data_IF_938179744027
#
_entry.id   IF_938179744027
#
_cell.length_a   1.000
_cell.length_b   1.000
_cell.length_c   1.000
_cell.angle_alpha   90.00
_cell.angle_beta   90.00
_cell.angle_gamma   90.00
#
_symmetry.space_group_name_H-M   'P 1'
#
loop_
_entity.id
_entity.type
_entity.pdbx_description
1 polymer ?
#
# COMPACT_ATOMS: atom_id res chain seq x y z
N UNK A 1 16.15 -45.44 29.29
CA UNK A 1 14.85 -46.23 28.96
C UNK A 1 14.08 -45.09 28.13
N UNK A 2 14.32 -45.32 26.58
CA UNK A 2 13.97 -44.38 25.68
C UNK A 2 12.35 -44.46 25.85
N UNK A 3 11.69 -43.07 26.08
CA UNK A 3 10.29 -43.17 25.72
C UNK A 3 10.01 -43.45 24.62
N UNK A 4 9.77 -44.44 23.73
CA UNK A 4 9.02 -44.60 22.05
C UNK A 4 7.51 -44.48 22.36
N UNK A 5 7.33 -42.68 22.29
CA UNK A 5 5.98 -42.57 22.28
C UNK A 5 5.54 -41.08 21.75
N UNK A 6 7.09 -40.25 21.44
CA UNK A 6 6.30 -39.04 20.40
C UNK A 6 6.77 -39.09 19.06
N UNK A 7 7.15 -39.82 18.55
CA UNK A 7 7.67 -39.88 17.54
C UNK A 7 6.76 -39.87 16.14
N UNK A 8 5.45 -39.82 16.47
CA UNK A 8 4.52 -39.50 15.43
C UNK A 8 3.30 -38.29 15.49
N UNK A 9 4.19 -37.50 16.75
CA UNK A 9 3.34 -36.40 16.94
C UNK A 9 4.47 -35.26 16.95
N UNK A 10 5.71 -36.11 16.81
CA UNK A 10 6.98 -34.79 16.32
C UNK A 10 7.17 -34.94 15.11
N UNK A 11 6.82 -36.00 14.40
CA UNK A 11 6.55 -35.70 12.83
C UNK A 11 5.82 -34.99 12.43
N UNK A 12 4.47 -34.60 12.59
CA UNK A 12 3.06 -34.00 12.10
C UNK A 12 3.70 -32.70 12.86
N UNK A 13 3.75 -32.32 13.88
CA UNK A 13 3.78 -31.53 15.14
C UNK A 13 5.14 -30.28 14.94
N UNK A 14 6.16 -31.14 14.39
CA UNK A 14 7.25 -30.66 14.36
C UNK A 14 7.16 -29.27 13.21
N UNK A 15 6.82 -29.71 11.94
CA UNK A 15 6.60 -29.07 10.80
C UNK A 15 5.92 -28.04 11.17
N UNK A 16 4.66 -28.28 11.65
CA UNK A 16 3.29 -27.54 12.16
C UNK A 16 3.83 -26.03 12.99
N UNK A 17 4.49 -26.05 13.71
CA UNK A 17 4.74 -25.34 14.86
C UNK A 17 6.24 -25.00 14.45
N UNK A 18 6.75 -25.25 13.27
CA UNK A 18 7.74 -24.48 12.49
C UNK A 18 7.05 -23.46 11.99
N UNK A 19 6.06 -23.41 11.17
CA UNK A 19 5.22 -23.16 9.84
C UNK A 19 5.02 -21.68 11.13
N UNK A 20 4.50 -22.01 12.11
CA UNK A 20 3.29 -21.34 13.43
C UNK A 20 4.63 -20.51 13.77
N UNK A 21 5.47 -20.60 14.24
CA UNK A 21 6.96 -20.08 14.75
C UNK A 21 7.18 -18.99 13.27
N UNK A 22 7.60 -19.39 12.76
CA UNK A 22 7.90 -18.40 11.19
C UNK A 22 6.64 -17.76 10.63
N UNK A 23 5.44 -18.04 10.70
CA UNK A 23 4.28 -16.82 10.55
C UNK A 23 4.50 -15.75 11.71
N UNK A 24 4.72 -16.45 12.85
CA UNK A 24 4.72 -15.41 14.29
C UNK A 24 5.46 -14.46 13.82
N UNK A 25 6.61 -14.79 13.12
CA UNK A 25 7.81 -14.04 13.59
C UNK A 25 7.66 -12.69 12.10
N UNK A 26 6.81 -13.73 10.92
CA UNK A 26 6.56 -12.36 10.00
C UNK A 26 5.31 -11.15 10.48
N UNK A 27 4.38 -11.87 10.80
CA UNK A 27 3.41 -10.97 11.31
C UNK A 27 3.63 -10.04 12.32
N UNK A 28 4.59 -10.61 13.86
CA UNK A 28 5.57 -9.24 14.31
C UNK A 28 6.38 -8.33 13.59
N UNK A 29 7.07 -9.11 12.63
CA UNK A 29 8.13 -8.03 11.30
C UNK A 29 6.83 -6.91 11.06
N UNK A 30 5.64 -7.37 10.66
CA UNK A 30 4.74 -6.80 9.78
C UNK A 30 4.27 -5.39 10.71
N UNK A 31 3.72 -6.04 11.93
CA UNK A 31 3.13 -5.21 13.23
C UNK A 31 4.04 -4.08 13.71
N UNK A 32 5.56 -4.36 13.56
CA UNK A 32 6.69 -3.29 14.32
C UNK A 32 6.61 -2.67 12.59
N UNK A 33 6.90 -3.20 11.80
CA UNK A 33 6.77 -2.00 10.49
C UNK A 33 6.08 -0.86 10.14
N UNK A 34 4.43 -1.71 10.24
CA UNK A 34 3.60 -0.86 10.55
C UNK A 34 3.38 -0.05 11.59
N UNK A 35 3.94 0.00 12.66
CA UNK A 35 3.74 0.85 14.30
C UNK A 35 4.84 2.03 13.61
N UNK A 36 6.21 1.37 12.77
CA UNK A 36 7.66 2.32 12.85
C UNK A 36 7.25 2.96 11.58
N UNK A 37 6.39 2.04 10.65
CA UNK A 37 6.52 3.01 8.61
C UNK A 37 5.38 3.32 9.30
N UNK A 38 5.02 4.76 9.76
CA UNK A 38 3.67 5.30 9.66
C UNK A 38 3.38 5.60 7.79
N UNK A 39 2.26 6.02 7.76
CA UNK A 39 1.49 5.58 6.25
C UNK A 39 2.30 5.55 5.11
N UNK A 40 3.18 4.40 5.32
CA UNK A 40 3.45 4.21 3.75
C UNK A 40 3.09 4.73 2.20
N UNK A 41 3.15 5.93 1.84
CA UNK A 41 2.52 6.42 0.47
C UNK A 41 3.40 5.60 -0.57
N UNK A 42 3.46 4.24 -0.55
CA UNK A 42 3.59 3.34 -1.79
C UNK A 42 3.40 1.91 -2.01
N UNK A 43 2.22 1.36 -1.16
CA UNK A 43 1.34 0.73 -1.64
C UNK A 43 0.21 1.32 -2.17
N UNK A 44 0.40 1.77 -3.60
CA UNK A 44 -1.26 1.82 -5.00
C UNK A 44 -1.39 0.66 -4.74
N UNK A 45 -2.98 0.33 -4.24
CA UNK A 45 -3.39 -1.00 -4.69
C UNK A 45 -3.13 -1.06 -6.21
N UNK A 46 -3.01 -2.38 -7.09
CA UNK A 46 -2.66 -2.41 -8.22
C UNK A 46 -4.17 -2.38 -9.22
N UNK A 47 -5.44 -1.61 -8.64
CA UNK A 47 -5.80 -0.97 -9.03
C UNK A 47 -6.62 -0.03 -8.54
N UNK A 48 -5.95 0.95 -8.57
CA UNK A 48 -6.45 2.79 -8.60
C UNK A 48 -5.91 2.95 -9.78
N UNK A 49 -6.49 3.85 -10.48
CA UNK A 49 -6.11 4.71 -11.19
C UNK A 49 -4.91 5.90 -11.19
N UNK A 50 -3.83 6.27 -12.05
CA UNK A 50 -3.41 7.04 -11.39
C UNK A 50 -4.31 7.80 -11.14
N UNK A 51 -4.10 8.58 -9.86
CA UNK A 51 -4.37 9.82 -9.02
C UNK A 51 -4.90 10.73 -9.96
N UNK A 52 -6.12 10.10 -10.18
CA UNK A 52 -7.12 10.69 -11.34
C UNK A 52 -6.94 12.85 -11.11
N UNK A 53 -5.52 12.68 -11.92
CA UNK A 53 -5.22 14.14 -12.15
C UNK A 53 -6.13 14.48 -12.33
N UNK A 54 -6.90 15.66 -11.58
CA UNK A 54 -8.32 16.41 -11.49
C UNK A 54 -8.40 17.02 -12.89
N UNK A 55 -9.33 17.44 -13.08
CA UNK A 55 -9.48 18.44 -14.88
C UNK A 55 -8.92 19.83 -14.02
N UNK A 56 -8.74 20.27 -13.07
CA UNK A 56 -8.00 21.10 -12.76
C UNK A 56 -6.52 21.43 -12.40
N UNK A 57 -5.92 20.38 -12.08
CA UNK A 57 -4.30 20.11 -12.01
C UNK A 57 -4.18 19.72 -13.95
N UNK A 58 -4.42 19.47 -14.48
CA UNK A 58 -4.40 19.31 -16.17
C UNK A 58 -4.18 20.92 -16.59
N UNK A 59 -5.37 21.61 -16.12
CA UNK A 59 -5.75 23.41 -16.25
C UNK A 59 -4.45 23.91 -15.83
N UNK A 60 -4.02 23.64 -14.40
CA UNK A 60 -2.65 24.61 -13.95
C UNK A 60 -1.84 24.24 -14.50
N UNK A 61 -1.35 23.13 -14.68
CA UNK A 61 -0.48 22.59 -15.82
C UNK A 61 -0.25 23.25 -17.52
N UNK A 62 -0.92 24.00 -17.76
CA UNK A 62 -1.12 24.12 -19.10
C UNK A 62 -1.21 25.63 -18.94
N UNK A 63 -1.37 26.09 -17.52
CA UNK A 63 -1.13 27.63 -17.46
C UNK A 63 0.25 27.65 -17.17
N UNK A 64 0.54 26.77 -16.16
CA UNK A 64 2.32 26.91 -16.26
C UNK A 64 3.08 26.87 -17.16
N UNK A 65 2.91 26.30 -18.42
CA UNK A 65 3.14 26.01 -19.49
C UNK A 65 3.58 27.20 -20.34
N UNK A 66 2.22 27.87 -20.20
CA UNK A 66 2.11 29.06 -20.69
C UNK A 66 1.08 29.14 -21.57
N UNK A 67 0.60 27.65 -21.99
CA UNK A 67 -0.10 27.22 -23.25
C UNK A 67 -1.56 28.24 -23.07
N UNK A 68 -1.82 28.30 -22.44
CA UNK A 68 -3.35 29.04 -21.65
C UNK A 68 -3.14 30.56 -21.11
N UNK A 69 -3.81 31.37 -21.47
CA UNK A 69 -3.81 32.32 -20.78
C UNK A 69 -4.55 32.95 -19.62
N UNK A 70 -4.53 33.18 -18.38
CA UNK A 70 -4.74 33.55 -17.26
C UNK A 70 -6.75 34.08 -17.50
N UNK A 71 -7.22 34.55 -18.56
CA UNK A 71 -8.28 34.85 -18.85
C UNK A 71 -9.17 33.77 -19.00
N UNK A 72 -8.30 32.79 -20.07
CA UNK A 72 -9.17 31.29 -20.00
C UNK A 72 -9.04 29.91 -19.11
N UNK A 73 -7.74 30.58 -18.29
CA UNK A 73 -7.61 29.70 -16.99
C UNK A 73 -8.69 30.25 -15.93
N UNK A 74 -9.11 31.31 -15.91
CA UNK A 74 -10.15 31.49 -14.83
C UNK A 74 -11.64 30.92 -15.47
N UNK A 75 -12.22 31.01 -16.42
CA UNK A 75 -13.17 30.63 -17.22
C UNK A 75 -13.12 28.86 -17.17
N UNK A 76 -12.64 28.30 -17.65
CA UNK A 76 -12.56 26.70 -17.44
C UNK A 76 -12.32 26.37 -15.89
N UNK A 77 -11.39 26.87 -15.26
CA UNK A 77 -11.87 26.78 -13.51
C UNK A 77 -12.68 26.76 -13.22
N UNK A 78 -13.18 27.87 -13.37
CA UNK A 78 -14.90 28.18 -13.03
C UNK A 78 -15.80 27.36 -13.22
N UNK A 79 -16.01 26.60 -14.56
CA UNK A 79 -16.50 25.42 -15.14
C UNK A 79 -16.32 24.02 -14.87
N UNK A 80 -14.80 24.45 -14.51
CA UNK A 80 -14.62 22.39 -13.52
C UNK A 80 -14.81 23.01 -11.71
N UNK A 81 -15.29 23.84 -11.79
CA UNK A 81 -15.24 24.23 -10.05
C UNK A 81 -16.85 24.20 -9.32
N UNK A 82 -17.79 24.37 -10.60
CA UNK A 82 -19.56 24.05 -10.73
C UNK A 82 -19.68 23.42 -10.57
#
# INVERSE_FOLDING_TARGET
MMGWGGGWYAMIFGPLFMILFLGLLVALAVVLARWLGGPWPGTYPPNQLPPARTPLDILKERFARGEIDKTEFEDRRRVLGE
#
